data_IF_369683332806
#
_entry.id   IF_369683332806
#
_cell.length_a   1.000
_cell.length_b   1.000
_cell.length_c   1.000
_cell.angle_alpha   90.00
_cell.angle_beta   90.00
_cell.angle_gamma   90.00
#
_symmetry.space_group_name_H-M   'P 1'
#
loop_
_entity.id
_entity.type
_entity.pdbx_description
1 polymer ?
#
# COMPACT_ATOMS: atom_id res chain seq x y z
N UNK A 1 36.64 -14.79 -30.93
CA UNK A 1 35.89 -14.15 -31.88
C UNK A 1 34.30 -14.11 -30.59
N UNK A 2 33.89 -12.75 -31.27
CA UNK A 2 33.21 -11.69 -30.31
C UNK A 2 31.95 -12.17 -29.70
N UNK A 3 31.53 -12.70 -28.50
CA UNK A 3 30.27 -12.51 -27.77
C UNK A 3 29.79 -11.25 -28.32
N UNK A 4 28.34 -10.87 -28.87
CA UNK A 4 28.01 -10.04 -29.13
C UNK A 4 27.18 -9.10 -27.54
N UNK A 5 28.16 -8.47 -26.88
CA UNK A 5 28.15 -8.20 -25.48
C UNK A 5 26.78 -7.12 -25.59
N UNK A 6 25.95 -7.78 -24.33
CA UNK A 6 24.58 -7.28 -24.03
C UNK A 6 24.87 -5.99 -23.25
N UNK A 7 25.26 -4.77 -24.29
CA UNK A 7 25.56 -3.41 -23.97
C UNK A 7 24.00 -2.67 -23.93
N UNK A 8 23.71 -1.71 -22.85
CA UNK A 8 22.58 -0.90 -22.99
C UNK A 8 22.92 0.12 -23.09
N UNK A 9 22.34 1.03 -23.94
CA UNK A 9 22.44 2.64 -23.95
C UNK A 9 21.61 3.04 -22.53
N UNK A 10 22.41 4.11 -21.90
CA UNK A 10 22.12 5.15 -20.63
C UNK A 10 20.64 5.01 -20.53
N UNK A 11 19.77 5.19 -21.56
CA UNK A 11 18.21 5.23 -21.33
C UNK A 11 17.63 3.68 -21.18
N UNK A 12 18.21 2.29 -21.50
CA UNK A 12 17.71 1.21 -21.43
C UNK A 12 18.25 0.89 -20.34
N UNK A 13 19.16 1.67 -19.54
CA UNK A 13 19.98 0.88 -18.21
C UNK A 13 18.90 1.48 -17.34
N UNK A 14 18.43 2.77 -17.21
CA UNK A 14 17.92 3.28 -16.71
C UNK A 14 16.23 2.72 -16.07
N UNK A 15 15.89 1.75 -17.67
CA UNK A 15 14.57 1.35 -17.93
C UNK A 15 14.75 0.03 -16.83
N UNK A 16 15.94 -0.48 -16.94
CA UNK A 16 16.41 -1.75 -16.28
C UNK A 16 16.51 -1.97 -14.85
N UNK A 17 16.58 -0.68 -14.44
CA UNK A 17 17.01 -0.30 -12.77
C UNK A 17 15.67 0.21 -12.53
N UNK A 18 14.43 0.82 -13.32
CA UNK A 18 13.42 1.50 -12.88
C UNK A 18 13.73 2.35 -12.27
N UNK A 19 14.67 3.42 -12.80
CA UNK A 19 14.88 4.66 -12.10
C UNK A 19 14.57 5.60 -13.08
N UNK A 20 14.30 6.99 -12.88
CA UNK A 20 13.92 8.04 -14.43
C UNK A 20 15.56 8.26 -14.56
N UNK A 21 15.24 8.37 -16.03
CA UNK A 21 16.83 8.27 -16.99
C UNK A 21 17.68 9.73 -16.67
N UNK A 22 16.74 10.59 -16.26
CA UNK A 22 17.78 12.15 -15.52
C UNK A 22 18.02 12.72 -14.72
N UNK A 23 17.97 11.00 -14.05
CA UNK A 23 18.19 10.84 -12.35
C UNK A 23 19.64 10.10 -12.51
N UNK A 24 19.77 9.07 -13.62
CA UNK A 24 20.97 8.27 -13.97
C UNK A 24 21.86 9.12 -14.43
N UNK A 25 21.59 9.81 -15.80
CA UNK A 25 22.36 11.24 -16.40
C UNK A 25 22.72 12.16 -15.10
N UNK A 26 22.39 12.27 -14.38
CA UNK A 26 22.57 13.06 -13.28
C UNK A 26 24.05 12.69 -12.35
N UNK A 27 23.41 11.25 -11.84
CA UNK A 27 24.38 10.80 -11.14
C UNK A 27 25.46 10.30 -11.97
N UNK A 28 25.52 9.85 -12.97
CA UNK A 28 27.20 9.60 -13.92
C UNK A 28 27.67 10.96 -14.31
N UNK A 29 27.17 12.10 -14.56
CA UNK A 29 27.50 12.93 -14.18
C UNK A 29 28.28 13.76 -13.13
N UNK A 30 27.43 13.39 -11.91
CA UNK A 30 28.24 14.12 -10.50
C UNK A 30 28.94 12.74 -10.18
N UNK A 31 29.74 11.78 -10.55
CA UNK A 31 30.24 10.78 -9.95
C UNK A 31 31.35 11.02 -11.33
N UNK A 32 31.29 12.24 -12.48
CA UNK A 32 32.44 12.42 -13.18
C UNK A 32 33.14 11.03 -14.51
N UNK A 33 31.44 10.70 -14.84
CA UNK A 33 31.63 9.16 -15.42
C UNK A 33 31.55 9.58 -16.99
N UNK A 34 30.39 11.05 -17.14
CA UNK A 34 29.98 11.80 -17.93
C UNK A 34 30.41 13.04 -17.91
N UNK A 35 30.15 13.68 -18.47
CA UNK A 35 29.85 15.06 -19.08
C UNK A 35 29.00 15.95 -20.25
N UNK A 36 28.02 16.64 -19.73
CA UNK A 36 27.78 17.53 -21.14
C UNK A 36 28.54 19.02 -21.50
N UNK A 37 29.08 18.34 -23.43
CA UNK A 37 29.34 19.11 -23.91
C UNK A 37 28.64 19.82 -25.32
N UNK A 38 28.35 20.85 -25.03
CA UNK A 38 27.54 21.49 -26.04
C UNK A 38 25.87 21.31 -25.93
N UNK A 39 25.15 19.97 -26.56
CA UNK A 39 24.17 19.17 -27.09
C UNK A 39 24.65 17.83 -26.75
N UNK A 40 25.64 17.55 -26.54
CA UNK A 40 25.83 15.94 -26.32
C UNK A 40 26.45 15.25 -25.10
N UNK A 41 26.15 14.60 -24.87
CA UNK A 41 26.85 13.76 -23.47
C UNK A 41 28.07 12.72 -23.75
N UNK A 42 29.26 13.44 -23.39
CA UNK A 42 30.55 12.95 -23.65
C UNK A 42 31.21 12.01 -22.26
N UNK A 43 31.21 10.88 -22.46
CA UNK A 43 32.26 9.74 -22.13
C UNK A 43 33.30 10.55 -21.43
N UNK A 44 33.41 10.48 -19.99
CA UNK A 44 35.22 10.52 -19.52
C UNK A 44 35.72 9.10 -19.52
N UNK A 45 36.79 9.50 -18.88
CA UNK A 45 38.11 8.13 -18.31
C UNK A 45 37.73 7.66 -17.67
N UNK A 46 36.63 8.01 -16.54
CA UNK A 46 36.12 7.16 -15.56
C UNK A 46 35.01 6.66 -16.30
N UNK A 47 34.53 6.71 -16.53
CA UNK A 47 33.43 6.04 -17.06
C UNK A 47 33.92 5.21 -18.27
N UNK A 48 34.92 5.57 -19.05
CA UNK A 48 35.55 4.01 -19.62
C UNK A 48 36.03 3.45 -18.76
N UNK A 49 36.86 3.65 -17.76
CA UNK A 49 37.22 2.75 -16.96
C UNK A 49 36.08 1.52 -16.51
N UNK A 50 34.82 1.90 -16.03
CA UNK A 50 33.80 1.46 -15.61
C UNK A 50 32.99 0.50 -17.06
N UNK A 51 33.90 0.73 -17.86
CA UNK A 51 33.28 -0.26 -19.13
C UNK A 51 32.36 0.45 -20.12
N UNK A 52 32.52 1.91 -19.91
CA UNK A 52 31.38 2.66 -20.90
C UNK A 52 32.35 2.90 -21.93
N UNK A 53 31.71 2.65 -23.47
CA UNK A 53 31.62 2.77 -24.43
C UNK A 53 30.81 3.53 -25.78
N UNK A 54 31.18 3.75 -26.76
CA UNK A 54 30.35 4.65 -27.88
C UNK A 54 30.01 3.17 -28.86
N UNK A 55 28.65 3.68 -28.90
CA UNK A 55 28.01 3.03 -29.98
C UNK A 55 27.55 3.69 -31.30
N UNK A 56 27.49 3.56 -32.56
CA UNK A 56 26.77 4.39 -33.66
C UNK A 56 25.49 3.42 -33.70
N UNK A 57 24.35 4.86 -34.07
CA UNK A 57 23.21 4.21 -34.57
C UNK A 57 23.04 5.06 -36.05
N UNK A 58 22.06 4.69 -37.13
CA UNK A 58 21.85 5.31 -38.06
C UNK A 58 20.59 6.18 -37.67
N UNK A 59 19.63 5.95 -36.44
CA UNK A 59 18.74 7.11 -35.89
C UNK A 59 19.24 7.65 -35.18
N UNK A 60 19.84 7.84 -34.24
CA UNK A 60 20.40 8.00 -33.22
C UNK A 60 21.42 9.10 -32.67
N UNK A 61 22.46 8.55 -34.06
CA UNK A 61 24.27 9.09 -34.01
C UNK A 61 24.77 8.27 -33.09
N UNK A 62 25.84 8.87 -32.31
CA UNK A 62 26.99 8.42 -31.26
C UNK A 62 26.20 8.23 -30.03
N UNK A 63 26.59 7.53 -29.02
CA UNK A 63 26.18 7.65 -27.76
C UNK A 63 26.74 6.52 -26.82
N UNK A 64 26.38 6.61 -25.85
CA UNK A 64 26.74 5.88 -24.61
C UNK A 64 26.50 4.87 -24.31
N UNK A 65 27.17 3.52 -24.55
CA UNK A 65 26.66 2.29 -23.98
C UNK A 65 27.22 1.75 -22.77
N UNK A 66 26.85 0.80 -22.12
CA UNK A 66 27.40 0.57 -20.58
C UNK A 66 27.13 -1.04 -20.68
N UNK A 67 28.18 -1.91 -20.11
CA UNK A 67 28.30 -3.30 -19.53
C UNK A 67 27.04 -3.39 -19.00
N UNK A 68 25.87 -4.64 -18.75
CA UNK A 68 25.21 -5.09 -18.47
C UNK A 68 25.02 -5.54 -16.85
N UNK A 69 26.46 -5.88 -16.57
CA UNK A 69 27.05 -5.63 -15.25
C UNK A 69 27.07 -4.73 -14.34
N UNK A 70 26.72 -3.56 -14.73
CA UNK A 70 27.10 -2.14 -14.06
C UNK A 70 26.04 -1.91 -13.30
N UNK A 71 25.01 -2.55 -13.13
CA UNK A 71 23.53 -3.00 -12.44
C UNK A 71 23.58 -3.08 -11.40
N UNK A 72 25.05 -3.97 -11.09
CA UNK A 72 25.62 -4.39 -10.22
C UNK A 72 26.60 -3.31 -9.02
N UNK A 73 27.13 -2.35 -9.96
CA UNK A 73 27.67 -1.36 -9.15
C UNK A 73 27.45 -0.73 -8.04
N UNK A 74 28.39 -0.81 -6.99
CA UNK A 74 28.10 -0.22 -5.48
C UNK A 74 27.49 1.36 -6.10
N UNK A 75 27.73 2.15 -6.87
CA UNK A 75 27.34 3.19 -7.62
C UNK A 75 25.67 3.40 -7.33
N UNK A 76 25.47 2.51 -8.37
CA UNK A 76 23.72 2.31 -8.60
C UNK A 76 22.96 1.68 -7.58
N UNK A 77 23.90 0.90 -6.65
CA UNK A 77 23.01 0.25 -5.68
C UNK A 77 23.11 2.01 -4.47
N UNK A 78 23.93 2.66 -4.39
CA UNK A 78 23.81 4.00 -3.92
C UNK A 78 22.67 5.09 -4.59
N UNK A 79 22.51 4.69 -5.75
CA UNK A 79 21.20 5.39 -6.77
C UNK A 79 19.77 4.76 -5.66
N UNK A 80 19.78 3.53 -5.81
CA UNK A 80 18.52 2.47 -5.64
C UNK A 80 18.24 2.85 -3.76
N UNK A 81 19.49 3.01 -3.30
CA UNK A 81 19.75 3.70 -1.77
C UNK A 81 18.89 5.10 -1.44
N UNK A 82 19.43 6.17 -2.53
CA UNK A 82 18.62 7.23 -2.32
C UNK A 82 17.49 7.12 -3.45
N UNK A 83 16.45 6.16 -3.85
CA UNK A 83 15.33 5.98 -4.57
C UNK A 83 14.61 6.27 -3.55
N UNK A 84 13.61 7.06 -3.54
CA UNK A 84 12.33 7.46 -2.14
C UNK A 84 11.17 6.83 -2.73
N UNK A 85 10.65 6.03 -2.14
CA UNK A 85 9.40 5.06 -2.50
C UNK A 85 7.97 6.06 -1.79
N UNK A 86 7.03 6.10 -2.71
CA UNK A 86 5.97 6.17 -2.13
C UNK A 86 5.37 4.82 -1.57
N UNK A 87 3.86 5.22 -0.83
CA UNK A 87 3.06 4.38 -0.32
C UNK A 87 2.15 3.50 -1.73
N UNK A 88 1.98 3.81 -3.13
CA UNK A 88 1.88 3.80 -3.95
C UNK A 88 2.95 2.51 -4.58
N UNK A 89 4.08 2.99 -4.46
CA UNK A 89 5.31 2.08 -5.01
C UNK A 89 5.04 0.95 -4.04
N UNK A 90 5.01 1.26 -2.93
CA UNK A 90 4.61 -0.12 -1.56
C UNK A 90 4.39 -1.27 -1.87
N UNK A 91 3.51 -0.88 -2.84
CA UNK A 91 2.18 -1.92 -3.20
C UNK A 91 3.31 -3.13 -4.21
N UNK A 92 3.81 -3.16 -4.76
CA UNK A 92 5.10 -3.68 -5.36
C UNK A 92 5.33 -4.97 -4.42
N UNK A 93 5.75 -4.52 -3.14
CA UNK A 93 6.11 -5.42 -2.06
C UNK A 93 4.91 -6.07 -1.46
N UNK A 94 4.04 -5.34 -1.52
CA UNK A 94 2.48 -6.18 -0.12
C UNK A 94 1.32 -5.59 -1.52
N UNK A 95 1.24 -6.48 -2.48
CA UNK A 95 0.17 -6.62 -3.67
C UNK A 95 -1.45 -6.35 -3.17
N UNK A 96 -1.03 -7.23 -1.96
CA UNK A 96 -2.97 -7.32 -1.52
C UNK A 96 -3.15 -6.14 -0.91
N UNK A 97 -1.99 -4.94 -0.64
CA UNK A 97 -3.04 -4.00 -0.07
C UNK A 97 -3.10 -2.80 -0.97
N UNK A 98 -3.65 -2.14 -0.75
CA UNK A 98 -3.63 -0.47 -1.64
C UNK A 98 -3.41 0.64 -0.74
N UNK A 99 -2.87 1.44 -1.75
CA UNK A 99 -1.96 2.22 -1.19
C UNK A 99 -2.37 2.93 -0.08
N UNK A 100 -3.73 3.54 0.32
CA UNK A 100 -4.21 4.04 1.13
C UNK A 100 -4.63 3.96 3.02
N UNK A 101 -4.40 1.72 2.55
CA UNK A 101 -4.10 1.18 3.20
C UNK A 101 -2.89 1.37 4.04
N UNK A 102 -2.07 1.25 3.06
CA UNK A 102 -0.65 1.35 3.12
C UNK A 102 -0.25 2.61 4.44
N UNK A 103 -0.90 3.85 3.89
CA UNK A 103 -0.88 5.01 4.56
C UNK A 103 -1.67 4.87 5.45
N UNK A 104 -2.68 4.42 6.33
CA UNK A 104 -3.24 4.42 6.70
C UNK A 104 -2.24 3.48 8.29
N UNK A 105 -2.00 2.13 7.88
CA UNK A 105 -0.53 1.58 8.33
C UNK A 105 0.22 1.94 9.00
N UNK A 106 1.60 2.85 7.96
CA UNK A 106 2.16 4.06 8.22
C UNK A 106 1.58 4.56 9.55
N UNK A 107 0.81 5.85 9.38
CA UNK A 107 0.22 6.53 10.26
C UNK A 107 -0.71 5.56 11.41
N UNK A 108 -0.87 4.34 11.73
CA UNK A 108 -0.95 3.98 12.86
C UNK A 108 0.10 3.49 13.89
N UNK A 109 1.41 2.98 12.94
CA UNK A 109 2.38 2.94 13.75
C UNK A 109 3.58 4.56 14.04
N UNK A 110 2.51 5.43 14.13
CA UNK A 110 3.47 6.71 14.42
C UNK A 110 4.17 7.58 13.30
N UNK A 111 4.23 6.92 12.44
CA UNK A 111 5.44 7.62 11.25
C UNK A 111 4.56 8.76 10.52
N UNK A 112 3.50 8.51 10.48
CA UNK A 112 2.84 9.93 9.49
C UNK A 112 1.58 10.25 10.07
N UNK A 113 0.51 11.17 9.76
CA UNK A 113 -0.36 11.62 10.22
C UNK A 113 -1.29 11.94 9.01
N UNK A 114 -3.04 11.79 8.89
CA UNK A 114 -3.61 12.17 8.20
C UNK A 114 -4.03 14.07 8.79
N UNK A 115 -4.02 15.03 7.94
CA UNK A 115 -4.30 16.08 8.18
C UNK A 115 -6.02 17.08 7.04
N UNK A 116 -6.01 18.03 6.82
CA UNK A 116 -6.91 18.57 5.95
C UNK A 116 -6.13 18.51 4.85
N UNK A 117 -4.63 19.27 4.73
CA UNK A 117 -3.33 18.82 3.81
C UNK A 117 -2.81 17.91 3.44
N UNK A 118 -3.30 16.41 3.91
CA UNK A 118 -3.05 15.28 3.30
C UNK A 118 -2.09 14.74 4.01
N UNK A 119 -0.98 13.99 4.10
CA UNK A 119 -0.42 12.97 4.55
C UNK A 119 1.04 13.86 5.07
N UNK A 120 0.82 14.44 6.74
CA UNK A 120 2.26 15.17 7.15
C UNK A 120 2.87 13.99 7.90
N UNK A 121 4.25 14.25 8.00
CA UNK A 121 5.36 13.47 8.29
C UNK A 121 5.60 13.93 10.12
N UNK A 122 5.31 12.42 11.32
CA UNK A 122 5.53 12.71 12.14
C UNK A 122 7.10 12.46 12.23
N UNK A 123 7.65 13.26 13.88
CA UNK A 123 8.92 13.08 14.84
C UNK A 123 9.55 11.48 14.14
N UNK A 124 8.83 10.52 14.52
CA UNK A 124 9.13 9.49 14.49
C UNK A 124 9.74 9.01 12.91
N UNK A 125 8.66 9.16 12.13
CA UNK A 125 8.42 9.35 10.74
C UNK A 125 9.84 9.80 10.33
N UNK A 126 10.31 11.05 10.76
CA UNK A 126 11.59 11.79 10.09
C UNK A 126 12.97 11.14 10.42
N UNK A 127 12.92 10.23 12.12
CA UNK A 127 14.23 9.65 12.52
C UNK A 127 14.24 8.64 11.53
N UNK A 128 13.14 7.77 10.74
CA UNK A 128 12.85 6.74 9.98
C UNK A 128 13.35 7.10 8.54
N UNK A 129 13.74 8.16 8.07
CA UNK A 129 14.30 8.85 6.89
C UNK A 129 13.23 9.45 5.69
N UNK A 130 12.14 9.49 6.38
CA UNK A 130 10.65 9.99 5.85
C UNK A 130 10.78 11.16 5.37
N UNK A 131 10.01 12.02 3.98
CA UNK A 131 10.35 13.19 3.92
C UNK A 131 9.12 13.82 3.54
N UNK A 132 8.49 14.60 3.89
CA UNK A 132 7.26 15.26 3.70
C UNK A 132 7.26 16.12 2.13
N UNK A 133 6.69 16.00 0.90
CA UNK A 133 6.68 16.56 0.09
C UNK A 133 5.23 17.47 -0.51
N UNK A 134 4.81 18.21 -1.40
CA UNK A 134 3.57 18.99 -2.08
C UNK A 134 3.36 18.99 -2.93
N UNK A 135 2.11 17.87 -3.71
CA UNK A 135 1.67 17.51 -5.40
C UNK A 135 1.78 18.54 -5.79
N UNK A 136 2.76 19.31 -7.00
CA UNK A 136 2.40 20.23 -7.59
C UNK A 136 0.86 20.83 -7.85
N UNK A 137 0.37 18.87 -8.73
CA UNK A 137 -0.66 19.03 -8.61
C UNK A 137 -2.09 19.74 -8.16
N UNK A 138 -2.31 18.90 -7.00
CA UNK A 138 -3.77 18.87 -5.85
C UNK A 138 -2.80 19.98 -4.62
N UNK A 139 -1.18 20.81 -4.48
CA UNK A 139 -1.18 21.07 -3.11
C UNK A 139 -1.70 20.01 -1.99
N UNK A 140 -1.43 19.05 -1.93
CA UNK A 140 -1.54 17.92 -0.97
C UNK A 140 -0.21 17.62 -0.59
N UNK A 141 -0.16 17.56 0.64
CA UNK A 141 1.10 16.35 1.29
C UNK A 141 1.15 15.42 1.42
N UNK A 142 2.21 14.37 0.78
CA UNK A 142 2.29 13.30 0.81
C UNK A 142 4.10 13.28 1.62
N UNK A 143 4.24 11.86 2.33
CA UNK A 143 5.76 11.33 2.35
C UNK A 143 5.64 9.96 1.62
N UNK A 144 7.27 10.23 1.41
CA UNK A 144 8.05 9.49 0.71
C UNK A 144 8.71 8.78 1.94
N UNK A 145 9.14 7.84 1.54
CA UNK A 145 10.48 7.08 2.32
C UNK A 145 11.64 6.18 1.38
N UNK A 146 13.05 6.37 2.47
CA UNK A 146 14.11 5.69 1.63
C UNK A 146 13.41 4.04 1.27
N UNK A 147 14.17 3.31 0.11
CA UNK A 147 13.85 2.01 -0.54
C UNK A 147 13.76 1.46 1.32
N UNK A 148 14.99 1.34 1.96
CA UNK A 148 15.06 0.43 3.12
C UNK A 148 13.81 0.47 3.66
N UNK A 149 12.79 1.04 3.95
CA UNK A 149 12.28 1.33 4.91
C UNK A 149 11.16 -0.02 4.92
N UNK A 150 11.12 -0.61 3.61
CA UNK A 150 10.06 -1.77 3.34
C UNK A 150 10.93 -3.14 3.79
N UNK A 151 12.39 -3.16 4.06
CA UNK A 151 12.96 -4.33 5.15
C UNK A 151 12.62 -3.93 6.78
N UNK A 152 12.46 -2.72 7.10
CA UNK A 152 12.30 -2.01 8.40
C UNK A 152 11.71 -3.33 8.91
N UNK A 153 11.83 -4.49 10.39
CA UNK A 153 11.53 -5.75 10.47
C UNK A 153 9.85 -5.05 11.30
N UNK A 154 10.07 -3.93 12.36
CA UNK A 154 8.99 -3.28 12.29
C UNK A 154 7.39 -3.49 11.46
N UNK A 155 8.11 -2.16 10.36
CA UNK A 155 6.90 -1.93 9.12
C UNK A 155 6.73 -3.32 8.28
N UNK A 156 7.88 -4.28 7.67
CA UNK A 156 7.61 -5.49 7.25
C UNK A 156 6.93 -5.99 7.67
N UNK A 157 6.79 -6.90 9.10
CA UNK A 157 5.95 -7.30 10.21
C UNK A 157 4.76 -6.97 10.17
N UNK A 158 4.33 -5.82 10.29
CA UNK A 158 2.76 -5.13 10.52
C UNK A 158 2.17 -5.29 8.89
N UNK A 159 2.73 -4.71 7.98
CA UNK A 159 2.54 -4.51 6.38
C UNK A 159 2.27 -6.20 6.23
N UNK A 160 2.69 -6.96 6.26
CA UNK A 160 2.71 -8.38 5.75
C UNK A 160 1.48 -9.14 6.96
N UNK A 161 1.41 -8.56 8.13
CA UNK A 161 0.14 -8.99 8.58
C UNK A 161 -1.01 -8.63 8.29
N UNK A 162 -0.96 -7.53 7.93
CA UNK A 162 -2.13 -7.15 7.66
C UNK A 162 -2.96 -7.35 5.96
N UNK A 163 -1.57 -7.95 5.24
CA UNK A 163 -1.69 -8.76 4.08
C UNK A 163 -2.24 -10.10 3.97
N UNK A 164 -1.76 -10.61 4.96
CA UNK A 164 -2.01 -12.12 5.57
C UNK A 164 -3.67 -12.39 5.69
N UNK A 165 -4.31 -11.09 6.31
CA UNK A 165 -5.68 -11.38 6.75
C UNK A 165 -6.58 -11.04 5.76
N UNK A 166 -6.48 -10.69 4.67
CA UNK A 166 -6.84 -10.95 3.16
C UNK A 166 -6.86 -12.16 2.85
N UNK A 167 -7.63 -12.83 2.53
CA UNK A 167 -7.80 -14.18 1.84
C UNK A 167 -6.99 -14.84 0.38
N UNK A 168 -6.14 -15.19 -0.07
CA UNK A 168 -5.83 -15.29 -1.59
C UNK A 168 -7.20 -16.08 -2.27
N UNK A 169 -7.70 -15.23 -3.76
CA UNK A 169 -8.17 -16.36 -4.14
C UNK A 169 -7.35 -17.25 -4.59
N UNK A 170 -8.45 -18.87 -4.67
CA UNK A 170 -7.85 -20.09 -4.96
C UNK A 170 -7.34 -19.88 -6.25
N UNK A 171 -6.04 -20.55 -6.88
CA UNK A 171 -5.38 -20.54 -8.03
C UNK A 171 -6.37 -20.85 -8.77
N UNK A 172 -6.60 -20.61 -10.38
CA UNK A 172 -7.92 -20.73 -10.92
C UNK A 172 -7.35 -22.01 -11.48
N UNK A 173 -6.38 -22.39 -11.57
CA UNK A 173 -6.03 -24.10 -11.75
C UNK A 173 -6.03 -24.90 -10.78
N UNK A 174 -7.01 -26.08 -11.14
CA UNK A 174 -7.24 -27.10 -10.44
C UNK A 174 -6.41 -28.26 -10.54
N UNK A 175 -4.59 -27.85 -11.17
CA UNK A 175 -3.98 -28.63 -12.13
C UNK A 175 -2.57 -28.06 -10.86
N UNK A 176 -2.68 -26.93 -10.23
CA UNK A 176 -1.50 -26.21 -9.75
C UNK A 176 -1.23 -27.46 -8.19
N UNK A 177 -0.06 -27.74 -8.25
CA UNK A 177 0.66 -28.90 -7.27
C UNK A 177 0.33 -27.87 -5.68
N UNK A 178 -0.40 -28.55 -5.22
CA UNK A 178 -0.86 -27.96 -3.52
C UNK A 178 0.32 -27.52 -3.00
N UNK A 179 0.61 -26.08 -2.56
CA UNK A 179 1.66 -25.50 -2.16
C UNK A 179 1.51 -26.70 -0.70
N UNK A 180 2.70 -27.13 -0.50
CA UNK A 180 3.58 -27.78 0.54
C UNK A 180 3.48 -27.06 1.65
N UNK A 181 3.78 -26.00 1.47
CA UNK A 181 3.61 -24.75 2.65
C UNK A 181 2.76 -24.16 2.77
N UNK A 182 1.50 -23.67 1.86
CA UNK A 182 -0.07 -23.79 2.52
C UNK A 182 -0.46 -24.43 3.84
N UNK A 183 -0.32 -23.67 4.71
CA UNK A 183 -0.52 -24.24 6.13
C UNK A 183 -2.45 -24.62 5.68
N UNK A 184 -2.54 -26.32 5.84
CA UNK A 184 -4.00 -26.39 5.48
C UNK A 184 -4.88 -26.45 6.56
N UNK A 185 -4.50 -25.77 7.62
CA UNK A 185 -5.13 -24.99 9.07
C UNK A 185 -5.29 -23.74 9.16
N UNK A 186 -5.09 -23.03 8.24
CA UNK A 186 -5.21 -21.47 8.65
C UNK A 186 -6.50 -21.02 8.46
N UNK A 187 -6.87 -21.18 9.55
CA UNK A 187 -8.27 -20.85 10.46
C UNK A 187 -7.79 -19.08 10.63
N UNK A 188 -8.42 -18.37 9.28
CA UNK A 188 -8.30 -16.78 9.27
C UNK A 188 -8.78 -16.61 11.16
N UNK A 189 -7.50 -16.09 11.91
CA UNK A 189 -7.81 -15.44 12.54
C UNK A 189 -8.49 -14.00 12.45
N UNK A 190 -9.78 -14.36 13.53
CA UNK A 190 -10.59 -13.29 13.18
C UNK A 190 -10.26 -12.54 14.64
N UNK A 191 -9.00 -12.05 14.32
CA UNK A 191 -8.23 -10.87 15.89
C UNK A 191 -8.13 -9.97 15.21
N UNK A 192 -8.72 -8.76 15.38
CA UNK A 192 -8.60 -7.38 14.63
C UNK A 192 -7.14 -7.05 15.22
N UNK A 193 -6.50 -5.85 14.36
CA UNK A 193 -5.45 -5.12 14.60
C UNK A 193 -5.19 -4.66 15.73
N UNK A 194 -6.66 -3.54 16.42
CA UNK A 194 -7.24 -3.38 17.51
C UNK A 194 -7.33 -4.61 18.95
N UNK A 195 -7.28 -5.30 18.83
CA UNK A 195 -6.67 -6.91 19.57
C UNK A 195 -8.42 -7.31 19.90
N UNK A 196 -9.71 -6.81 19.24
CA UNK A 196 -10.65 -7.38 18.82
C UNK A 196 -10.71 -8.74 18.57
N UNK A 197 -11.86 -9.43 19.14
CA UNK A 197 -11.61 -10.95 18.55
C UNK A 197 -13.04 -10.70 18.10
N UNK A 198 -13.11 -11.35 16.72
CA UNK A 198 -14.18 -11.27 16.27
C UNK A 198 -15.57 -12.47 15.34
N UNK A 199 -16.49 -12.31 14.82
CA UNK A 199 -16.82 -13.60 14.87
C UNK A 199 -17.08 -14.05 13.02
N UNK A 200 -16.23 -13.16 12.03
CA UNK A 200 -16.52 -13.37 10.75
C UNK A 200 -15.12 -12.66 10.40
N UNK A 201 -14.51 -13.28 9.16
CA UNK A 201 -13.70 -12.68 8.40
C UNK A 201 -14.32 -10.78 7.92
N UNK A 202 -15.55 -11.03 7.85
CA UNK A 202 -15.81 -9.57 7.20
C UNK A 202 -15.82 -8.77 8.74
N UNK A 203 -16.39 -8.88 9.64
CA UNK A 203 -16.17 -8.03 11.01
C UNK A 203 -14.83 -7.72 11.31
N UNK A 204 -13.59 -8.89 10.95
CA UNK A 204 -12.50 -8.55 10.87
C UNK A 204 -11.84 -7.90 10.10
N UNK A 205 -12.22 -7.44 8.74
CA UNK A 205 -12.05 -6.48 8.11
C UNK A 205 -12.96 -5.16 8.24
N UNK A 206 -13.62 -5.68 8.71
CA UNK A 206 -14.61 -3.84 9.01
C UNK A 206 -13.88 -3.00 10.36
N UNK A 207 -13.83 -4.40 11.45
CA UNK A 207 -13.11 -3.84 12.69
C UNK A 207 -11.80 -2.88 11.99
N UNK A 208 -10.68 -4.01 11.54
CA UNK A 208 -9.59 -3.35 10.61
C UNK A 208 -9.71 -1.92 9.91
N UNK A 209 -10.71 -1.44 9.30
CA UNK A 209 -10.64 -0.18 8.67
C UNK A 209 -11.33 0.33 9.59
N UNK A 210 -12.43 0.99 10.39
CA UNK A 210 -12.34 1.47 11.54
C UNK A 210 -11.20 1.84 12.31
N UNK A 211 -10.50 0.96 12.87
CA UNK A 211 -9.67 1.03 13.49
C UNK A 211 -8.37 1.98 12.92
N UNK A 212 -7.79 1.54 11.78
CA UNK A 212 -7.02 2.21 11.17
C UNK A 212 -7.11 3.36 10.16
N UNK A 213 -8.93 3.94 10.44
CA UNK A 213 -9.90 5.27 9.98
C UNK A 213 -9.28 6.36 11.12
N UNK A 214 -8.83 5.53 12.18
CA UNK A 214 -8.33 6.10 13.43
C UNK A 214 -10.35 6.93 13.86
N UNK A 215 -11.50 6.01 14.00
CA UNK A 215 -12.45 6.21 14.32
C UNK A 215 -12.40 5.12 15.63
N UNK A 216 -13.42 5.31 16.82
CA UNK A 216 -13.55 4.99 18.17
C UNK A 216 -15.01 4.16 17.53
N UNK A 217 -14.82 3.10 17.69
CA UNK A 217 -15.70 2.51 17.68
C UNK A 217 -16.09 1.11 18.85
N UNK A 218 -17.16 0.70 19.07
CA UNK A 218 -17.34 -0.53 20.15
C UNK A 218 -17.76 -2.05 18.96
N UNK A 219 -17.24 -3.13 19.76
CA UNK A 219 -17.77 -4.13 19.11
C UNK A 219 -18.98 -4.68 19.83
N UNK A 220 -20.09 -5.35 19.21
CA UNK A 220 -21.21 -6.34 19.88
C UNK A 220 -21.99 -4.92 20.60
N UNK A 221 -22.34 -3.81 20.29
CA UNK A 221 -23.22 -3.06 20.73
C UNK A 221 -24.82 -3.37 21.30
N UNK A 222 -25.19 -3.40 22.49
CA UNK A 222 -26.59 -2.89 22.50
C UNK A 222 -27.27 -1.93 22.40
N UNK A 223 -28.37 -2.45 21.49
CA UNK A 223 -29.53 -1.24 20.58
C UNK A 223 -30.29 -0.59 21.93
N UNK A 224 -30.66 0.37 21.72
CA UNK A 224 -31.34 0.94 22.59
C UNK A 224 -32.51 0.96 23.17
N UNK A 225 -32.45 -0.52 23.23
CA UNK A 225 -34.07 -1.04 23.53
C UNK A 225 -34.14 -1.46 24.53
N UNK A 226 -35.32 -2.59 25.48
CA UNK A 226 -35.53 -3.88 25.97
C UNK A 226 -35.03 -4.75 26.08
N UNK A 227 -35.30 -5.32 24.47
CA UNK A 227 -34.60 -6.17 23.63
C UNK A 227 -33.23 -6.70 23.46
N UNK A 228 -32.62 -7.66 24.08
CA UNK A 228 -30.73 -7.86 24.04
C UNK A 228 -30.55 -8.15 22.53
N UNK A 229 -30.59 -7.26 21.58
CA UNK A 229 -30.33 -7.10 20.11
C UNK A 229 -29.05 -6.42 20.23
N UNK A 230 -27.56 -6.93 19.76
CA UNK A 230 -26.48 -6.54 19.53
C UNK A 230 -26.52 -6.22 17.66
N UNK A 231 -25.70 -4.53 17.56
CA UNK A 231 -25.30 -4.58 16.36
C UNK A 231 -23.74 -4.85 16.27
N UNK A 232 -22.99 -4.77 15.57
CA UNK A 232 -21.97 -5.52 14.95
C UNK A 232 -20.97 -4.27 15.56
N UNK A 233 -21.05 -3.40 14.84
CA UNK A 233 -20.17 -2.11 15.57
C UNK A 233 -21.16 -1.17 15.68
N UNK A 234 -20.98 -0.19 16.64
CA UNK A 234 -21.49 1.03 16.98
C UNK A 234 -20.25 2.59 16.78
N UNK A 235 -20.90 3.15 16.24
CA UNK A 235 -19.60 4.16 15.80
C UNK A 235 -20.02 5.68 17.04
N UNK A 236 -19.10 6.09 18.21
CA UNK A 236 -19.79 7.49 18.96
C UNK A 236 -19.86 8.63 18.18
N UNK A 237 -19.34 8.61 17.64
CA UNK A 237 -18.94 10.15 16.88
C UNK A 237 -20.20 10.94 15.85
N UNK A 238 -21.05 9.41 15.52
CA UNK A 238 -22.42 10.04 15.10
C UNK A 238 -23.47 8.69 14.89
N UNK A 239 -23.50 8.21 16.26
CA UNK A 239 -24.19 7.30 17.01
C UNK A 239 -24.78 6.32 15.58
N UNK A 240 -23.56 6.20 15.02
CA UNK A 240 -24.10 4.75 13.89
C UNK A 240 -23.82 3.33 14.62
N UNK A 241 -25.07 2.66 13.47
CA UNK A 241 -24.37 1.34 13.99
C UNK A 241 -24.01 0.51 12.57
N UNK A 242 -23.29 -0.35 12.67
CA UNK A 242 -22.69 -1.29 11.77
C UNK A 242 -23.50 -2.78 11.58
N UNK A 243 -23.68 -3.13 10.41
CA UNK A 243 -23.62 -4.54 10.55
C UNK A 243 -23.23 -4.99 9.38
N UNK A 244 -22.79 -6.51 9.35
CA UNK A 244 -21.92 -7.17 8.74
C UNK A 244 -23.16 -8.27 8.34
N UNK A 245 -23.46 -8.61 6.88
CA UNK A 245 -23.98 -9.45 6.52
C UNK A 245 -22.78 -10.70 5.53
N UNK A 246 -23.10 -11.58 5.85
CA UNK A 246 -22.32 -13.05 4.94
C UNK A 246 -23.52 -13.21 3.96
N UNK A 247 -23.11 -13.98 2.77
CA UNK A 247 -23.18 -14.56 2.17
C UNK A 247 -24.15 -15.62 2.10
N UNK A 248 -23.66 -16.81 2.85
CA UNK A 248 -24.15 -17.73 3.68
C UNK A 248 -25.04 -18.02 4.79
N UNK A 249 -25.67 -16.93 5.11
CA UNK A 249 -26.00 -16.25 6.34
C UNK A 249 -27.38 -17.96 6.37
N UNK A 250 -27.50 -18.19 7.29
CA UNK A 250 -28.20 -19.44 7.85
C UNK A 250 -29.49 -18.27 7.88
N UNK A 251 -31.14 -18.88 7.54
CA UNK A 251 -32.01 -18.82 8.06
C UNK A 251 -32.69 -18.09 9.17
N UNK A 252 -31.88 -18.21 10.24
CA UNK A 252 -32.13 -17.89 11.30
C UNK A 252 -31.22 -16.36 11.92
N UNK A 253 -29.87 -16.42 11.17
CA UNK A 253 -29.34 -14.96 10.77
C UNK A 253 -29.86 -14.20 10.27
N UNK A 254 -30.49 -14.44 8.90
CA UNK A 254 -31.58 -13.65 8.30
C UNK A 254 -32.46 -13.30 8.63
N UNK A 255 -33.12 -14.07 9.42
CA UNK A 255 -34.21 -13.23 10.21
C UNK A 255 -33.87 -12.40 11.54
N UNK A 256 -32.58 -12.38 12.38
CA UNK A 256 -32.50 -11.64 13.23
C UNK A 256 -31.88 -10.30 12.19
N UNK A 257 -31.36 -10.30 10.99
CA UNK A 257 -30.75 -9.31 10.56
C UNK A 257 -32.11 -8.05 10.06
N UNK A 258 -33.22 -8.65 9.46
CA UNK A 258 -34.16 -7.97 9.83
C UNK A 258 -35.11 -7.93 10.41
N UNK A 259 -34.91 -8.45 11.44
CA UNK A 259 -35.60 -7.74 12.84
C UNK A 259 -34.67 -6.46 13.44
N UNK A 260 -33.65 -6.92 13.70
CA UNK A 260 -32.47 -5.50 13.55
C UNK A 260 -32.87 -4.12 12.74
N UNK A 261 -32.98 -4.31 11.58
CA UNK A 261 -33.23 -3.24 10.39
C UNK A 261 -34.72 -2.61 10.50
N UNK A 262 -35.49 -3.59 11.20
CA UNK A 262 -37.02 -3.03 11.72
C UNK A 262 -37.03 -1.85 13.11
N UNK A 263 -36.23 -2.14 13.78
CA UNK A 263 -35.39 -1.72 15.10
C UNK A 263 -34.76 -0.51 14.80
N UNK A 264 -34.09 -0.61 13.70
CA UNK A 264 -33.26 0.87 12.93
C UNK A 264 -34.35 1.58 12.72
N UNK A 265 -35.20 1.16 12.00
CA UNK A 265 -36.36 2.28 10.98
C UNK A 265 -37.41 2.69 12.45
N UNK A 266 -37.76 1.90 13.02
CA UNK A 266 -38.52 2.26 14.20
C UNK A 266 -38.11 3.50 15.12
N UNK A 267 -37.09 3.31 15.10
CA UNK A 267 -36.06 3.87 16.35
C UNK A 267 -35.61 4.64 15.73
N UNK A 268 -35.46 5.37 14.60
CA UNK A 268 -34.58 6.24 13.62
C UNK A 268 -33.17 6.12 14.05
N UNK A 269 -32.61 5.17 14.33
CA UNK A 269 -31.28 4.98 14.46
C UNK A 269 -30.43 4.94 12.99
N UNK A 270 -29.25 6.12 12.76
CA UNK A 270 -28.21 5.31 11.74
C UNK A 270 -27.84 4.66 11.95
N UNK A 271 -27.91 3.71 10.97
CA UNK A 271 -27.14 2.18 10.37
C UNK A 271 -26.83 2.18 8.86
N UNK A 272 -25.81 1.63 9.16
CA UNK A 272 -24.93 0.85 7.75
C UNK A 272 -24.71 -0.48 7.79
N UNK A 273 -25.23 -1.00 6.24
CA UNK A 273 -25.17 -2.56 6.66
C UNK A 273 -23.81 -2.65 5.34
N UNK A 274 -23.12 -3.98 5.82
CA UNK A 274 -22.07 -3.54 5.11
C UNK A 274 -22.54 -5.52 4.92
N UNK A 275 -22.13 -5.83 3.01
CA UNK A 275 -22.17 -7.09 2.42
C UNK A 275 -21.04 -7.53 2.18
N UNK A 276 -21.16 -8.61 2.16
CA UNK A 276 -19.29 -9.86 2.37
C UNK A 276 -18.82 -9.43 0.38
N UNK A 277 -19.87 -9.59 -0.28
CA UNK A 277 -19.92 -8.83 -1.91
C UNK A 277 -18.72 -7.82 -1.84
N UNK A 278 -18.99 -6.91 -0.53
CA UNK A 278 -18.61 -5.71 -0.45
C UNK A 278 -17.23 -5.45 -0.12
N UNK A 279 -16.97 -6.96 0.54
CA UNK A 279 -15.59 -6.28 1.65
C UNK A 279 -14.11 -5.90 0.99
N UNK A 280 -13.68 -6.00 -0.14
CA UNK A 280 -12.53 -5.27 -0.86
C UNK A 280 -13.21 -3.95 -1.47
N UNK A 281 -14.14 -3.57 -0.99
CA UNK A 281 -14.69 -1.60 -1.94
C UNK A 281 -15.19 -1.36 -0.15
N UNK A 282 -14.70 -1.39 0.74
CA UNK A 282 -14.85 -0.97 2.46
C UNK A 282 -14.58 0.48 2.66
N UNK A 283 -13.70 1.01 1.53
CA UNK A 283 -13.27 2.17 1.25
C UNK A 283 -14.39 3.38 0.53
N UNK A 284 -14.86 2.63 -0.26
CA UNK A 284 -16.03 2.98 -1.20
C UNK A 284 -17.17 3.45 0.01
N UNK A 285 -17.51 2.05 0.25
CA UNK A 285 -18.49 1.74 0.81
C UNK A 285 -19.30 2.57 2.85
N UNK A 286 -18.55 2.56 3.40
CA UNK A 286 -17.67 3.02 4.53
C UNK A 286 -17.49 4.67 4.52
N UNK A 287 -16.65 4.39 3.57
CA UNK A 287 -16.17 5.75 3.16
C UNK A 287 -17.13 6.91 3.10
N UNK A 288 -17.83 6.81 2.23
CA UNK A 288 -19.36 7.24 1.77
C UNK A 288 -20.56 7.06 2.24
N UNK A 289 -21.14 5.78 3.18
CA UNK A 289 -21.97 5.82 3.85
C UNK A 289 -21.66 6.80 5.29
N UNK A 290 -20.62 6.38 5.74
CA UNK A 290 -19.67 7.45 7.40
C UNK A 290 -19.96 9.09 6.91
N UNK A 291 -19.61 9.15 5.60
CA UNK A 291 -20.16 10.67 5.26
C UNK A 291 -21.31 11.12 5.30
N UNK A 292 -22.23 10.77 4.76
CA UNK A 292 -23.32 11.22 5.39
C UNK A 292 -24.27 11.38 6.79
N UNK A 293 -23.67 10.88 7.23
CA UNK A 293 -24.02 10.55 8.84
C UNK A 293 -22.67 11.96 9.39
N UNK A 294 -22.16 12.67 8.48
CA UNK A 294 -20.60 13.74 8.98
C UNK A 294 -19.94 13.69 9.62
N UNK A 295 -19.43 12.01 9.47
CA UNK A 295 -18.20 11.21 9.79
C UNK A 295 -16.93 10.92 8.85
N UNK A 296 -16.24 12.09 8.98
CA UNK A 296 -14.61 12.14 7.96
C UNK A 296 -14.01 11.46 8.12
N UNK A 297 -13.28 10.43 7.19
CA UNK A 297 -12.21 9.74 7.21
C UNK A 297 -11.21 9.31 6.40
#
# INVERSE_FOLDING_TARGET
MSQDDGKLSTTALARKLDIPAQQLFATLRDYGWIRRSADTWVLLPKGEFEGGSYQQSRRYGRYIVWPQSLDHHPLLAAIESNQRITAASMRRYYPRLHARQINRALAELGLQHHSVLGWELTALGRSMGGQQEESEASGAFYVTWPHEIVDNPVVHRELTRQSDQIPTPEPADANAEPDLFANADTKISCEGIDGHVLATPLQMRVCNWLYLAQLAHAYRRLLPIEEQVHADFYLPAGNVYIDCWQEDASAAELRANLHKREIYREMRLHSLEVKEADAENLDEILGRGLLTFGIRC
#
